data_IF_852123247422
#
_entry.id   IF_852123247422
#
_cell.length_a   1.000
_cell.length_b   1.000
_cell.length_c   1.000
_cell.angle_alpha   90.00
_cell.angle_beta   90.00
_cell.angle_gamma   90.00
#
_symmetry.space_group_name_H-M   'P 1'
#
loop_
_entity.id
_entity.type
_entity.pdbx_description
1 polymer ?
#
# COMPACT_ATOMS: atom_id res chain seq x y z
N UNK A 1 -8.68 -7.88 7.18
CA UNK A 1 -8.58 -6.40 7.45
C UNK A 1 -9.65 -5.90 6.40
N UNK A 2 -9.78 -4.22 6.38
CA UNK A 2 -10.89 -3.88 5.59
C UNK A 2 -10.65 -3.77 4.46
N UNK A 3 -10.13 -3.79 3.61
CA UNK A 3 -9.49 -3.48 2.68
C UNK A 3 -8.91 -5.06 1.84
N UNK A 4 -9.47 -6.18 0.70
CA UNK A 4 -8.97 -7.07 0.38
C UNK A 4 -9.04 -7.07 -1.08
N UNK A 5 -8.19 -7.89 -1.59
CA UNK A 5 -8.19 -7.95 -3.59
C UNK A 5 -9.43 -9.20 -3.48
N UNK A 6 -10.23 -8.63 -4.84
CA UNK A 6 -11.75 -9.50 -4.66
C UNK A 6 -12.31 -9.47 -3.85
N UNK A 7 -12.48 -8.75 -3.23
CA UNK A 7 -13.73 -9.08 -2.51
C UNK A 7 -14.44 -6.75 -2.96
N UNK A 8 -15.93 -7.42 -3.01
CA UNK A 8 -16.40 -5.97 -3.52
C UNK A 8 -16.73 -5.06 -2.33
N UNK A 9 -16.66 -3.93 -2.54
CA UNK A 9 -16.47 -2.92 -2.17
C UNK A 9 -18.36 -2.81 -1.64
N UNK A 10 -17.92 -2.35 -0.31
CA UNK A 10 -19.36 -1.77 0.70
C UNK A 10 -19.44 -0.20 1.44
N UNK A 11 -20.76 -0.06 1.64
CA UNK A 11 -20.85 1.45 1.85
C UNK A 11 -19.43 2.03 3.01
N UNK A 12 -19.22 0.90 3.60
CA UNK A 12 -18.25 1.14 4.62
C UNK A 12 -16.74 1.50 3.87
N UNK A 13 -16.40 0.87 2.54
CA UNK A 13 -14.91 1.72 1.97
C UNK A 13 -15.09 3.06 1.82
N UNK A 14 -16.30 3.26 1.26
CA UNK A 14 -16.61 4.36 0.55
C UNK A 14 -16.38 5.56 1.61
N UNK A 15 -16.97 4.95 2.96
CA UNK A 15 -16.96 6.27 4.02
C UNK A 15 -15.37 6.15 4.40
N UNK A 16 -14.88 5.17 4.66
CA UNK A 16 -13.06 5.62 4.99
C UNK A 16 -12.47 6.42 3.85
N UNK A 17 -13.05 6.33 2.59
CA UNK A 17 -12.32 6.90 1.44
C UNK A 17 -12.69 8.51 2.24
N UNK A 18 -13.92 8.87 2.40
CA UNK A 18 -14.55 10.31 2.21
C UNK A 18 -13.64 10.78 3.59
N UNK A 19 -13.92 10.08 4.90
CA UNK A 19 -12.57 10.43 5.72
C UNK A 19 -11.40 10.87 5.91
N UNK A 20 -10.72 9.79 4.46
CA UNK A 20 -9.48 10.09 4.37
C UNK A 20 -9.27 11.35 3.29
N UNK A 21 -9.92 11.80 2.25
CA UNK A 21 -10.03 12.66 1.89
C UNK A 21 -10.28 14.18 2.71
N UNK A 22 -10.91 13.73 3.96
CA UNK A 22 -11.29 15.34 5.17
C UNK A 22 -10.18 16.00 5.46
N UNK A 23 -8.88 14.15 5.62
CA UNK A 23 -7.76 14.62 6.33
C UNK A 23 -6.93 14.61 5.76
N UNK A 24 -6.61 14.18 4.18
CA UNK A 24 -5.76 14.87 2.89
C UNK A 24 -6.09 16.86 3.21
N UNK A 25 -7.04 16.71 2.88
CA UNK A 25 -7.69 18.48 2.49
C UNK A 25 -7.33 19.42 4.15
N UNK A 26 -7.45 18.25 5.05
CA UNK A 26 -7.01 19.22 6.41
C UNK A 26 -5.81 19.31 6.30
N UNK A 27 -4.80 18.28 6.08
CA UNK A 27 -3.35 18.31 6.08
C UNK A 27 -2.49 19.61 5.34
N UNK A 28 -3.05 19.21 4.04
CA UNK A 28 -2.84 20.17 2.56
C UNK A 28 -3.24 21.63 3.25
N UNK A 29 -4.33 22.11 3.59
CA UNK A 29 -4.59 23.20 4.32
C UNK A 29 -4.10 24.00 5.36
N UNK A 30 -3.81 23.06 5.99
CA UNK A 30 -3.01 23.83 7.44
C UNK A 30 -1.47 23.69 7.12
N UNK A 31 -0.78 22.65 5.97
CA UNK A 31 0.47 23.32 5.54
C UNK A 31 0.74 24.71 4.68
N UNK A 32 -0.17 24.83 4.07
CA UNK A 32 -0.50 25.76 3.10
C UNK A 32 -0.44 27.00 3.88
N UNK A 33 -1.68 27.32 4.67
CA UNK A 33 -1.15 28.16 5.62
C UNK A 33 -0.47 28.76 6.51
N UNK A 34 0.27 27.62 7.26
CA UNK A 34 1.62 27.92 7.79
C UNK A 34 2.56 28.09 6.84
N UNK A 35 2.67 28.05 6.17
CA UNK A 35 3.73 28.57 4.38
C UNK A 35 3.14 30.09 4.09
N UNK A 36 2.08 30.10 4.04
CA UNK A 36 1.56 31.63 3.79
C UNK A 36 1.28 31.49 1.95
N UNK A 37 1.54 29.99 1.44
CA UNK A 37 0.76 29.06 0.33
C UNK A 37 -0.61 29.72 0.10
N UNK A 38 -1.08 30.52 -0.97
CA UNK A 38 -2.16 29.90 -1.76
C UNK A 38 -2.20 28.94 -2.86
N UNK A 39 -3.72 28.33 -3.02
CA UNK A 39 -3.85 27.36 -3.53
C UNK A 39 -3.42 27.38 -4.97
N UNK A 40 -3.61 28.66 -5.59
CA UNK A 40 -2.96 29.48 -7.05
C UNK A 40 -1.73 28.96 -7.04
N UNK A 41 -1.15 28.98 -6.11
CA UNK A 41 0.63 29.25 -6.06
C UNK A 41 1.30 27.71 -5.50
N UNK A 42 0.30 26.81 -5.49
CA UNK A 42 0.39 25.49 -4.68
C UNK A 42 0.19 25.02 -6.30
N UNK A 43 -0.60 25.58 -7.02
CA UNK A 43 -1.57 24.84 -8.57
C UNK A 43 -0.62 24.96 -9.56
N UNK A 44 0.11 26.24 -9.07
CA UNK A 44 1.16 26.61 -10.28
C UNK A 44 2.80 25.95 -9.98
N UNK A 45 3.11 25.43 -8.73
CA UNK A 45 3.91 25.25 -8.55
C UNK A 45 3.96 23.81 -8.60
N UNK A 46 3.26 22.80 -9.00
CA UNK A 46 2.80 21.55 -9.07
C UNK A 46 2.67 21.07 -10.72
N UNK A 47 2.17 22.23 -11.42
CA UNK A 47 1.69 22.45 -12.95
C UNK A 47 3.71 22.53 -13.27
N UNK A 48 4.59 23.39 -12.55
CA UNK A 48 5.48 23.52 -13.24
C UNK A 48 6.84 22.35 -12.79
N UNK A 49 6.70 21.65 -11.56
CA UNK A 49 7.35 20.51 -11.45
C UNK A 49 6.81 19.45 -11.97
N UNK A 50 8.16 18.47 -13.13
CA UNK A 50 7.79 18.09 -13.93
C UNK A 50 7.48 16.75 -13.27
N UNK A 51 6.47 15.99 -13.41
CA UNK A 51 5.46 14.92 -12.84
C UNK A 51 6.05 13.32 -13.73
N UNK A 52 7.20 13.98 -14.63
CA UNK A 52 7.94 12.81 -15.21
C UNK A 52 8.77 11.93 -14.40
N UNK A 53 9.03 11.93 -13.28
CA UNK A 53 10.11 11.10 -13.05
C UNK A 53 9.10 10.19 -11.41
N UNK A 54 9.39 8.78 -11.65
CA UNK A 54 8.81 7.72 -10.84
C UNK A 54 8.57 8.02 -9.43
N UNK A 55 9.32 8.78 -8.82
CA UNK A 55 9.39 9.57 -7.02
C UNK A 55 8.18 10.57 -6.94
N UNK A 56 8.42 11.62 -8.69
CA UNK A 56 6.95 12.46 -7.94
C UNK A 56 5.54 11.70 -8.27
N UNK A 57 5.84 10.80 -9.15
CA UNK A 57 4.44 10.01 -9.71
C UNK A 57 3.92 9.28 -7.89
N UNK A 58 5.06 8.21 -7.52
CA UNK A 58 4.81 8.17 -6.25
C UNK A 58 4.16 8.74 -4.91
N UNK A 59 4.85 10.49 -4.82
CA UNK A 59 4.96 11.03 -3.89
C UNK A 59 3.31 11.90 -4.00
N UNK A 60 2.78 12.55 -5.06
CA UNK A 60 1.55 12.51 -5.67
C UNK A 60 0.39 11.45 -5.53
N UNK A 61 0.65 10.49 -5.45
CA UNK A 61 -0.11 9.31 -5.15
C UNK A 61 -1.34 9.74 -4.02
N UNK A 62 -0.99 9.87 -2.98
CA UNK A 62 -1.46 9.85 -1.50
C UNK A 62 -2.50 10.87 -2.02
N UNK A 63 -2.05 12.27 -2.83
CA UNK A 63 -2.97 13.58 -2.97
C UNK A 63 -3.61 12.77 -4.06
N UNK A 64 -3.67 12.08 -5.28
CA UNK A 64 -4.51 12.07 -5.66
C UNK A 64 -5.53 10.40 -5.61
N UNK A 65 -4.84 9.89 -4.74
CA UNK A 65 -6.13 9.24 -3.96
C UNK A 65 -7.04 9.52 -3.19
N UNK A 66 -7.07 11.42 -3.13
CA UNK A 66 -7.99 11.49 -2.17
C UNK A 66 -8.97 12.38 -2.95
N UNK A 67 -8.83 11.90 -4.54
CA UNK A 67 -9.84 12.91 -5.52
C UNK A 67 -10.25 11.17 -6.48
N UNK A 68 -9.70 10.41 -6.35
CA UNK A 68 -9.49 8.93 -7.12
C UNK A 68 -9.27 7.58 -6.12
N UNK A 69 -10.80 7.13 -5.98
CA UNK A 69 -11.32 5.80 -4.97
C UNK A 69 -10.22 4.79 -5.40
N UNK A 70 -10.32 4.30 -7.01
CA UNK A 70 -9.48 3.70 -7.46
C UNK A 70 -8.30 3.55 -6.78
N UNK A 71 -7.11 4.54 -6.82
CA UNK A 71 -6.03 4.81 -6.37
C UNK A 71 -5.86 4.39 -5.06
N UNK A 72 -7.25 5.01 -3.71
CA UNK A 72 -7.08 4.95 -2.64
C UNK A 72 -6.83 3.61 -2.23
N UNK A 73 -7.87 2.48 -3.19
CA UNK A 73 -8.20 0.97 -2.51
C UNK A 73 -7.04 0.25 -2.74
N UNK A 74 -6.56 0.61 -4.16
CA UNK A 74 -5.00 -0.12 -4.38
C UNK A 74 -3.58 0.64 -3.24
N UNK A 75 -3.74 1.40 -3.15
CA UNK A 75 -2.96 2.00 -1.93
C UNK A 75 -3.55 0.75 -0.54
N UNK A 76 -5.04 1.37 -0.05
CA UNK A 76 -5.57 0.47 1.45
C UNK A 76 -5.10 -1.35 0.94
N UNK A 77 -5.21 -1.55 0.33
CA UNK A 77 -4.72 -3.16 -0.11
C UNK A 77 -3.26 -3.53 -0.11
N UNK A 78 -2.58 -2.36 -0.57
CA UNK A 78 -1.28 -2.76 -0.84
C UNK A 78 -0.42 -1.98 0.85
N UNK A 79 -0.88 -1.45 1.59
CA UNK A 79 -0.82 -1.20 2.74
C UNK A 79 -0.96 -2.54 4.02
N UNK A 80 -2.35 -2.92 3.40
CA UNK A 80 -2.56 -4.33 4.17
C UNK A 80 -1.60 -5.47 3.87
N UNK A 81 -1.08 -5.57 3.31
CA UNK A 81 0.02 -6.77 2.54
C UNK A 81 1.24 -6.02 3.50
N UNK A 82 1.47 -5.17 3.41
CA UNK A 82 2.88 -4.75 4.13
C UNK A 82 2.96 -4.82 5.28
N UNK A 83 1.51 -4.66 5.82
CA UNK A 83 1.17 -4.63 7.70
C UNK A 83 1.05 -6.33 7.96
N UNK A 84 0.65 -7.00 7.13
CA UNK A 84 0.49 -8.58 7.59
C UNK A 84 1.93 -8.71 7.41
N UNK A 85 2.73 -8.57 6.11
CA UNK A 85 4.51 -9.16 6.08
C UNK A 85 5.00 -9.12 7.47
N UNK A 86 4.97 -7.23 7.94
CA UNK A 86 5.56 -6.81 9.08
C UNK A 86 5.16 -7.87 10.42
N UNK A 87 3.81 -7.96 10.83
CA UNK A 87 3.17 -8.62 11.54
C UNK A 87 4.41 -10.31 11.36
N UNK A 88 4.17 -10.70 10.32
CA UNK A 88 5.13 -11.73 10.23
C UNK A 88 6.53 -12.02 10.53
N UNK A 89 7.20 -11.18 10.31
CA UNK A 89 8.34 -10.61 10.51
C UNK A 89 8.91 -11.04 12.12
N UNK A 90 7.45 -10.16 12.72
CA UNK A 90 7.50 -9.68 14.45
C UNK A 90 6.95 -11.24 14.72
N UNK A 91 6.66 -11.94 14.05
CA UNK A 91 6.13 -13.49 14.63
C UNK A 91 7.74 -14.37 14.67
N UNK A 92 7.67 -14.37 13.40
CA UNK A 92 9.27 -15.23 13.00
C UNK A 92 10.40 -14.88 14.22
N UNK A 93 10.88 -13.45 14.30
CA UNK A 93 11.55 -12.89 15.26
C UNK A 93 11.49 -13.71 16.67
N UNK A 94 10.08 -13.55 17.27
CA UNK A 94 10.30 -13.63 18.38
C UNK A 94 9.67 -14.86 18.69
N UNK A 95 9.07 -15.82 17.81
CA UNK A 95 8.97 -16.94 17.93
C UNK A 95 9.19 -18.56 17.41
N UNK A 96 9.68 -17.83 15.93
CA UNK A 96 10.86 -18.87 15.39
C UNK A 96 10.15 -19.66 14.37
N UNK A 97 8.48 -19.33 14.48
CA UNK A 97 7.13 -19.99 13.47
C UNK A 97 6.81 -19.00 12.73
N UNK A 98 6.05 -19.31 11.69
CA UNK A 98 5.31 -19.10 11.26
C UNK A 98 3.89 -19.82 11.30
N UNK A 99 2.60 -19.08 11.51
CA UNK A 99 1.44 -19.99 10.98
C UNK A 99 1.12 -20.54 9.68
N UNK A 100 0.35 -21.85 9.89
CA UNK A 100 -0.09 -22.61 8.43
C UNK A 100 -0.72 -21.45 7.74
N UNK A 101 -1.70 -20.76 8.11
CA UNK A 101 -2.92 -19.62 7.46
C UNK A 101 -2.15 -18.92 6.92
N UNK A 102 -0.49 -18.57 6.89
CA UNK A 102 0.28 -17.64 6.31
C UNK A 102 0.91 -18.23 4.97
N UNK A 103 1.30 -19.82 4.61
CA UNK A 103 1.85 -20.30 3.93
C UNK A 103 1.16 -19.75 2.78
N UNK A 104 2.07 -19.62 1.41
CA UNK A 104 1.81 -19.84 -0.19
C UNK A 104 0.75 -20.83 -0.20
N UNK A 105 -0.71 -20.92 -0.34
CA UNK A 105 -1.36 -22.40 -1.02
C UNK A 105 -1.42 -21.84 -2.27
N UNK A 106 -1.03 -22.58 -3.14
CA UNK A 106 -1.92 -23.44 -4.62
C UNK A 106 -2.95 -22.16 -5.24
N UNK A 107 -3.76 -21.95 -3.93
CA UNK A 107 -5.04 -21.71 -4.20
C UNK A 107 -5.16 -19.95 -4.22
N UNK A 108 -4.09 -18.93 -4.23
CA UNK A 108 -3.96 -17.61 -4.04
C UNK A 108 -4.70 -16.86 -5.06
N UNK A 109 -5.60 -16.17 -4.90
CA UNK A 109 -6.62 -15.30 -6.09
C UNK A 109 -5.52 -14.37 -7.06
N UNK A 110 -5.88 -14.71 -8.17
CA UNK A 110 -5.33 -13.71 -9.30
C UNK A 110 -5.20 -12.06 -9.24
N UNK A 111 -6.25 -11.63 -8.48
CA UNK A 111 -6.06 -10.30 -8.21
C UNK A 111 -5.13 -10.08 -6.90
N UNK A 112 -4.76 -11.05 -5.68
CA UNK A 112 -3.77 -10.59 -5.34
C UNK A 112 -2.10 -10.74 -6.37
N UNK A 113 -2.24 -11.55 -7.07
CA UNK A 113 -1.10 -11.93 -8.33
C UNK A 113 -0.84 -11.02 -8.67
N UNK A 114 -1.79 -10.14 -9.12
CA UNK A 114 -1.89 -8.84 -9.91
C UNK A 114 -1.05 -7.44 -9.06
N UNK A 115 -1.79 -7.61 -7.71
CA UNK A 115 -1.67 -6.34 -6.90
C UNK A 115 0.90 -6.77 -6.59
N UNK A 116 0.45 -8.12 -6.53
CA UNK A 116 1.71 -8.69 -6.43
C UNK A 116 3.21 -8.61 -7.35
N UNK A 117 2.75 -8.44 -8.95
CA UNK A 117 3.24 -8.40 -10.06
C UNK A 117 3.25 -6.82 -10.55
N UNK A 118 2.28 -6.08 -9.86
CA UNK A 118 2.17 -4.23 -9.78
C UNK A 118 4.04 -3.76 -9.40
N UNK A 119 4.28 -3.05 -10.84
CA UNK A 119 5.97 -2.42 -10.51
C UNK A 119 5.81 -1.53 -9.06
N UNK A 120 6.20 -1.68 -7.67
CA UNK A 120 5.78 -1.07 -6.65
C UNK A 120 6.58 -1.48 -5.32
N UNK A 121 6.78 -2.97 -5.83
CA UNK A 121 6.87 -3.92 -4.02
C UNK A 121 8.50 -3.49 -3.64
N UNK A 122 8.52 -3.32 -3.06
CA UNK A 122 10.02 -2.65 -2.18
C UNK A 122 10.65 -4.32 -2.28
N UNK A 123 12.02 -3.75 -2.07
CA UNK A 123 12.93 -5.29 -2.66
C UNK A 123 13.70 -5.83 -1.81
N UNK A 124 12.94 -5.59 -0.68
CA UNK A 124 13.03 -5.72 0.88
C UNK A 124 11.94 -6.73 1.21
N UNK A 125 10.87 -6.49 0.12
CA UNK A 125 9.32 -7.02 0.23
C UNK A 125 9.79 -8.72 -0.62
N UNK A 126 10.22 -8.48 -1.70
CA UNK A 126 10.40 -9.53 -2.51
C UNK A 126 11.76 -10.61 -1.96
N UNK A 127 12.52 -9.91 -1.38
CA UNK A 127 13.80 -10.76 -0.77
C UNK A 127 13.55 -11.46 0.30
N UNK A 128 12.63 -10.64 1.17
CA UNK A 128 11.78 -11.64 2.18
C UNK A 128 11.07 -12.88 1.84
N UNK A 129 9.76 -12.45 0.86
CA UNK A 129 9.45 -13.82 0.07
C UNK A 129 10.47 -14.68 -0.53
N UNK A 130 11.20 -14.24 -0.77
CA UNK A 130 12.35 -15.37 -1.56
C UNK A 130 12.77 -16.09 -0.54
N UNK A 131 13.30 -14.94 0.59
CA UNK A 131 14.10 -16.41 1.63
C UNK A 131 12.70 -17.07 2.83
N UNK A 132 11.63 -16.74 2.68
CA UNK A 132 10.89 -17.52 3.15
C UNK A 132 10.08 -18.90 2.58
N UNK A 133 10.49 -18.83 1.18
CA UNK A 133 10.08 -20.11 0.18
C UNK A 133 11.42 -20.54 -0.14
N UNK A 134 12.24 -20.06 -0.07
CA UNK A 134 13.92 -21.09 0.00
C UNK A 134 13.85 -21.82 1.65
N UNK A 135 13.99 -21.26 2.77
CA UNK A 135 12.91 -21.64 3.49
C UNK A 135 12.47 -23.11 4.38
N UNK A 136 11.20 -22.79 3.59
CA UNK A 136 9.89 -23.79 3.59
C UNK A 136 10.31 -25.01 2.55
N UNK A 137 11.27 -24.45 1.16
CA UNK A 137 11.36 -26.16 0.32
C UNK A 137 12.40 -26.39 0.90
N UNK A 138 13.33 -25.94 1.58
CA UNK A 138 14.50 -26.70 2.00
C UNK A 138 14.08 -27.48 3.41
N UNK A 139 13.04 -27.49 3.94
CA UNK A 139 12.29 -28.73 4.52
C UNK A 139 11.83 -29.66 4.58
N UNK A 140 12.13 -30.15 3.33
CA UNK A 140 10.85 -31.20 2.57
C UNK A 140 11.80 -32.25 2.00
N UNK A 141 13.48 -32.10 2.40
CA UNK A 141 14.00 -33.42 2.15
C UNK A 141 14.51 -33.99 3.74
N UNK A 142 14.20 -34.25 4.32
CA UNK A 142 14.55 -36.04 5.65
C UNK A 142 13.57 -36.56 6.01
#
# INVERSE_FOLDING_TARGET
MVFEAGVDDDDGHHKIHEEYKTLVDFMLGSYMEDMGINPEQFEAACGKASMNTPFHQTLFEQVWAADDYEIFKRMMIQKNIELQLQALEILQQRYGIIPESFTPSDDMPEAEQQVLDGSSIDPRTLKLRRALAERLNGRGEK
#
